data_IF_197497951650
#
_entry.id   IF_197497951650
#
_cell.length_a   1.000
_cell.length_b   1.000
_cell.length_c   1.000
_cell.angle_alpha   90.00
_cell.angle_beta   90.00
_cell.angle_gamma   90.00
#
_symmetry.space_group_name_H-M   'P 1'
#
loop_
_entity.id
_entity.type
_entity.pdbx_description
1 polymer ?
#
# COMPACT_ATOMS: atom_id res chain seq x y z
N UNK A 1 8.35 -47.57 -8.86
CA UNK A 1 9.79 -46.87 -8.31
C UNK A 1 10.68 -46.86 -8.91
N UNK A 2 11.73 -47.89 -9.76
CA UNK A 2 12.54 -47.94 -10.29
C UNK A 2 12.84 -47.09 -11.70
N UNK A 3 11.91 -47.25 -12.56
CA UNK A 3 11.59 -46.02 -13.26
C UNK A 3 11.25 -44.81 -12.65
N UNK A 4 10.72 -44.37 -12.27
CA UNK A 4 11.11 -43.11 -11.38
C UNK A 4 12.70 -42.60 -10.93
N UNK A 5 13.48 -43.19 -10.59
CA UNK A 5 14.44 -42.66 -9.86
C UNK A 5 14.92 -42.75 -11.41
N UNK A 6 15.04 -43.76 -12.24
CA UNK A 6 15.84 -44.18 -13.71
C UNK A 6 15.82 -42.45 -14.18
N UNK A 7 14.31 -42.15 -14.03
CA UNK A 7 14.34 -40.83 -14.91
C UNK A 7 14.37 -39.39 -14.13
N UNK A 8 14.50 -39.50 -13.00
CA UNK A 8 15.49 -38.25 -11.94
C UNK A 8 16.50 -38.09 -12.28
N UNK A 9 17.51 -39.19 -12.59
CA UNK A 9 18.38 -39.43 -12.99
C UNK A 9 19.18 -38.92 -14.22
N UNK A 10 18.46 -39.39 -14.86
CA UNK A 10 18.49 -39.18 -16.34
C UNK A 10 17.78 -37.26 -16.44
N UNK A 11 17.18 -36.87 -16.26
CA UNK A 11 16.94 -35.56 -16.16
C UNK A 11 18.09 -34.77 -15.55
N UNK A 12 18.54 -34.97 -14.80
CA UNK A 12 19.65 -34.63 -13.57
C UNK A 12 21.08 -34.58 -14.71
N UNK A 13 21.26 -35.67 -15.38
CA UNK A 13 22.41 -35.84 -16.00
C UNK A 13 22.66 -35.41 -17.05
N UNK A 14 20.97 -34.71 -18.07
CA UNK A 14 21.39 -34.36 -19.59
C UNK A 14 20.62 -32.72 -19.49
N UNK A 15 19.78 -32.47 -18.85
CA UNK A 15 19.06 -31.19 -18.86
C UNK A 15 19.76 -29.85 -17.99
N UNK A 16 19.96 -30.48 -16.43
CA UNK A 16 20.42 -29.43 -15.63
C UNK A 16 19.41 -28.22 -15.42
N UNK A 17 18.17 -29.86 -15.19
CA UNK A 17 16.67 -28.73 -14.32
C UNK A 17 16.49 -29.13 -13.39
N UNK A 18 17.34 -30.58 -12.79
CA UNK A 18 17.69 -31.15 -11.62
C UNK A 18 18.85 -31.09 -10.69
N UNK A 19 19.22 -31.03 -9.37
CA UNK A 19 20.54 -30.99 -9.31
C UNK A 19 20.18 -31.84 -7.56
N UNK A 20 20.63 -33.11 -7.48
CA UNK A 20 20.94 -34.03 -6.35
C UNK A 20 21.53 -32.83 -5.12
N UNK A 21 20.88 -31.95 -3.59
CA UNK A 21 21.46 -31.71 -2.92
C UNK A 21 22.23 -32.37 -1.98
N UNK A 22 21.17 -32.98 -1.36
CA UNK A 22 21.68 -34.39 -0.86
C UNK A 22 21.37 -35.74 -1.33
N UNK A 23 21.97 -36.88 -0.37
CA UNK A 23 21.70 -38.58 -1.16
C UNK A 23 20.54 -38.36 -0.93
N UNK A 24 19.58 -38.63 -2.40
CA UNK A 24 17.70 -38.57 -2.26
C UNK A 24 16.82 -37.79 -2.23
N UNK A 25 17.99 -36.24 -2.24
CA UNK A 25 16.99 -34.77 -2.46
C UNK A 25 17.11 -34.16 -3.52
N UNK A 26 16.27 -34.08 -4.21
CA UNK A 26 16.68 -33.25 -5.05
C UNK A 26 15.90 -31.65 -5.00
N UNK A 27 16.38 -30.82 -6.21
CA UNK A 27 16.13 -29.58 -6.02
C UNK A 27 15.37 -28.91 -7.48
N UNK A 28 15.14 -28.44 -8.11
CA UNK A 28 15.43 -27.37 -9.29
C UNK A 28 16.27 -27.05 -9.24
N UNK A 29 17.03 -26.88 -10.53
CA UNK A 29 18.75 -26.28 -10.30
C UNK A 29 18.34 -24.96 -10.29
N UNK A 30 17.78 -24.23 -10.70
CA UNK A 30 17.01 -22.43 -10.37
C UNK A 30 15.58 -22.56 -10.11
N UNK A 31 15.37 -21.45 -9.41
CA UNK A 31 14.17 -21.11 -8.74
C UNK A 31 13.43 -20.86 -9.99
N UNK A 32 13.73 -20.00 -10.81
CA UNK A 32 12.64 -19.76 -12.22
C UNK A 32 12.08 -21.16 -12.54
N UNK A 33 12.80 -21.67 -12.76
CA UNK A 33 12.24 -23.34 -13.34
C UNK A 33 11.30 -23.59 -12.30
N UNK A 34 11.55 -23.85 -10.87
CA UNK A 34 10.40 -24.20 -9.71
C UNK A 34 9.47 -22.96 -10.22
N UNK A 35 9.56 -22.45 -10.48
CA UNK A 35 8.54 -21.40 -10.42
C UNK A 35 7.62 -21.18 -11.59
N UNK A 36 8.05 -21.28 -13.01
CA UNK A 36 7.58 -21.77 -13.99
C UNK A 36 6.71 -23.05 -14.24
N UNK A 37 7.40 -24.08 -13.45
CA UNK A 37 6.98 -25.52 -13.79
C UNK A 37 5.89 -25.41 -13.08
N UNK A 38 5.96 -24.87 -11.68
CA UNK A 38 4.74 -24.73 -10.44
C UNK A 38 3.19 -24.05 -11.32
N UNK A 39 3.88 -22.61 -11.75
CA UNK A 39 2.46 -22.11 -12.84
C UNK A 39 2.46 -23.15 -13.94
N UNK A 40 2.79 -23.22 -14.23
CA UNK A 40 2.74 -24.21 -15.74
C UNK A 40 1.79 -25.42 -15.64
N UNK A 41 1.73 -26.22 -14.38
CA UNK A 41 1.48 -27.55 -13.87
C UNK A 41 0.13 -26.61 -12.75
N UNK A 42 -0.04 -25.84 -13.01
CA UNK A 42 -1.60 -25.26 -12.46
C UNK A 42 -2.50 -25.23 -13.44
N UNK A 43 -1.68 -24.41 -14.28
CA UNK A 43 -2.70 -23.81 -15.78
C UNK A 43 -2.61 -25.18 -16.56
N UNK A 44 -2.04 -26.61 -16.69
CA UNK A 44 -2.28 -27.79 -17.08
C UNK A 44 -3.86 -28.69 -16.56
N UNK A 45 -4.11 -27.73 -15.58
CA UNK A 45 -5.26 -28.76 -14.97
C UNK A 45 -6.30 -29.47 -15.83
N UNK A 46 -6.25 -30.47 -15.90
CA UNK A 46 -7.34 -31.39 -17.35
C UNK A 46 -8.98 -30.76 -17.20
N UNK A 47 -9.73 -30.47 -16.13
CA UNK A 47 -10.75 -30.09 -16.12
C UNK A 47 -10.90 -28.80 -15.41
N UNK A 48 -12.13 -28.11 -15.58
CA UNK A 48 -12.29 -26.68 -14.55
C UNK A 48 -12.69 -27.02 -12.83
N UNK A 49 -12.93 -27.75 -12.50
CA UNK A 49 -13.29 -28.14 -11.06
C UNK A 49 -11.47 -28.65 -10.36
N UNK A 50 -10.68 -28.88 -11.55
CA UNK A 50 -8.99 -29.24 -10.95
C UNK A 50 -8.51 -27.98 -10.93
N UNK A 51 -8.91 -27.03 -12.14
CA UNK A 51 -8.08 -25.91 -12.31
C UNK A 51 -8.91 -24.66 -10.77
N UNK A 52 -9.92 -24.43 -10.73
CA UNK A 52 -10.51 -24.06 -9.20
C UNK A 52 -9.97 -24.16 -8.15
N UNK A 53 -9.44 -25.82 -8.03
CA UNK A 53 -8.88 -26.30 -6.65
C UNK A 53 -7.10 -25.96 -6.62
N UNK A 54 -6.97 -25.77 -7.64
CA UNK A 54 -5.31 -25.27 -8.12
C UNK A 54 -5.15 -23.90 -7.91
N UNK A 55 -6.50 -22.71 -8.57
CA UNK A 55 -6.36 -21.66 -8.72
C UNK A 55 -6.76 -21.07 -6.72
N UNK A 56 -7.47 -21.60 -6.50
CA UNK A 56 -7.77 -21.83 -4.30
C UNK A 56 -6.42 -21.78 -3.77
N UNK A 57 -5.60 -22.96 -4.33
CA UNK A 57 -4.68 -23.43 -3.51
C UNK A 57 -3.30 -22.29 -4.06
N UNK A 58 -3.53 -21.98 -5.24
CA UNK A 58 -2.36 -21.04 -5.57
C UNK A 58 -2.41 -19.60 -4.17
N UNK A 59 -3.95 -19.04 -4.04
CA UNK A 59 -4.34 -17.74 -3.21
C UNK A 59 -4.04 -18.11 -1.82
N UNK A 60 -4.27 -19.29 -1.69
CA UNK A 60 -3.63 -19.32 0.20
C UNK A 60 -2.34 -18.74 0.49
N UNK A 61 -1.36 -18.94 -0.81
CA UNK A 61 -0.18 -18.42 -0.68
C UNK A 61 0.00 -16.88 -0.90
N UNK A 62 -1.02 -16.17 -1.04
CA UNK A 62 -1.17 -14.59 -1.51
C UNK A 62 -0.61 -13.72 -0.80
N UNK A 63 0.23 -13.73 0.37
CA UNK A 63 0.77 -12.99 1.39
C UNK A 63 2.18 -13.65 1.59
N UNK A 64 2.63 -14.90 0.72
CA UNK A 64 4.10 -15.51 0.78
C UNK A 64 5.13 -15.24 -0.30
N UNK A 65 5.62 -13.99 -0.03
CA UNK A 65 7.00 -13.24 -0.84
C UNK A 65 6.87 -14.41 -1.88
N UNK A 66 7.55 -15.74 -1.70
CA UNK A 66 8.00 -16.57 -2.48
C UNK A 66 7.00 -17.04 -3.85
N UNK A 67 5.70 -16.97 -3.76
CA UNK A 67 5.26 -17.35 -4.87
C UNK A 67 4.76 -16.23 -5.41
N UNK A 68 5.20 -15.35 -5.37
CA UNK A 68 5.38 -13.83 -6.40
C UNK A 68 4.99 -14.11 -7.50
N UNK A 69 6.38 -14.31 -8.10
CA UNK A 69 6.59 -15.24 -9.34
C UNK A 69 5.51 -16.08 -9.80
N UNK A 70 5.20 -17.10 -9.26
CA UNK A 70 3.84 -18.23 -9.58
C UNK A 70 2.47 -17.40 -9.72
N UNK A 71 2.58 -16.47 -9.10
CA UNK A 71 1.26 -15.89 -9.77
C UNK A 71 1.07 -14.84 -10.62
N UNK A 72 2.24 -14.52 -11.13
CA UNK A 72 2.50 -13.86 -12.59
C UNK A 72 2.48 -14.47 -13.26
N UNK A 73 3.45 -15.73 -13.55
CA UNK A 73 3.15 -16.49 -14.40
C UNK A 73 2.26 -17.26 -14.81
N UNK A 74 1.55 -17.26 -13.92
CA UNK A 74 -0.04 -18.09 -13.47
C UNK A 74 -0.71 -17.40 -14.20
N UNK A 75 -1.15 -16.32 -13.77
CA UNK A 75 -1.69 -14.91 -14.38
C UNK A 75 -1.53 -15.04 -16.37
N UNK A 76 0.09 -14.85 -16.89
CA UNK A 76 0.35 -14.52 -17.90
C UNK A 76 0.20 -15.67 -18.74
N UNK A 77 -0.08 -16.71 -17.92
CA UNK A 77 -0.45 -18.72 -18.52
C UNK A 77 -1.92 -18.58 -19.07
N UNK A 78 -2.81 -17.79 -18.08
CA UNK A 78 -3.94 -18.45 -18.42
C UNK A 78 -5.04 -17.58 -19.42
N UNK A 79 -5.76 -18.89 -20.34
CA UNK A 79 -6.85 -18.19 -21.71
C UNK A 79 -7.66 -17.17 -20.72
N UNK A 80 -8.34 -17.13 -19.72
CA UNK A 80 -8.51 -16.27 -19.10
C UNK A 80 -7.81 -16.21 -17.65
N UNK A 81 -7.98 -15.07 -16.86
CA UNK A 81 -7.39 -14.56 -15.89
C UNK A 81 -8.20 -14.70 -14.79
N UNK A 82 -9.00 -13.99 -15.23
CA UNK A 82 -10.73 -13.41 -14.40
C UNK A 82 -10.91 -14.00 -13.00
N UNK A 83 -11.41 -15.62 -12.98
CA UNK A 83 -11.47 -16.30 -11.75
C UNK A 83 -10.21 -15.94 -10.69
N UNK A 84 -9.00 -15.90 -11.40
CA UNK A 84 -8.03 -16.26 -10.61
C UNK A 84 -7.68 -14.61 -9.70
N UNK A 85 -7.77 -13.40 -10.66
CA UNK A 85 -7.87 -12.23 -10.36
C UNK A 85 -9.40 -11.73 -9.40
N UNK A 86 -10.18 -12.36 -9.30
CA UNK A 86 -11.33 -12.40 -8.55
C UNK A 86 -10.96 -13.55 -6.89
N UNK A 87 -10.45 -14.57 -7.26
CA UNK A 87 -9.86 -15.05 -6.29
C UNK A 87 -8.83 -14.54 -4.83
N UNK A 88 -7.85 -14.17 -5.75
CA UNK A 88 -6.67 -13.03 -5.27
C UNK A 88 -7.89 -12.08 -4.44
N UNK A 89 -8.38 -11.36 -5.21
CA UNK A 89 -9.49 -10.06 -4.76
C UNK A 89 -9.88 -10.52 -3.14
N UNK A 90 -10.30 -11.54 -3.28
CA UNK A 90 -11.68 -12.16 -1.94
C UNK A 90 -10.82 -12.62 -1.14
N UNK A 91 -9.84 -13.34 -1.34
CA UNK A 91 -8.74 -13.77 -0.25
C UNK A 91 -7.85 -12.49 0.61
N UNK A 92 -7.48 -11.63 -0.21
CA UNK A 92 -7.13 -9.70 0.21
C UNK A 92 -8.34 -9.43 0.94
N UNK A 93 -9.64 -9.39 0.52
CA UNK A 93 -10.37 -8.34 1.77
C UNK A 93 -10.58 -9.40 2.94
N UNK A 94 -10.42 -10.60 2.87
CA UNK A 94 -10.49 -11.71 4.05
C UNK A 94 -9.43 -11.31 4.65
N UNK A 95 -8.34 -10.79 4.80
CA UNK A 95 -7.00 -10.05 5.41
C UNK A 95 -7.47 -9.69 6.44
N UNK A 96 -8.49 -8.32 6.42
CA UNK A 96 -8.44 -7.24 7.14
C UNK A 96 -9.90 -7.15 7.59
N UNK A 97 -10.55 -8.14 7.34
CA UNK A 97 -12.32 -8.46 7.31
C UNK A 97 -12.29 -8.83 8.92
N UNK A 98 -12.14 -8.96 9.86
CA UNK A 98 -11.81 -9.56 10.98
C UNK A 98 -11.72 -8.66 11.70
N UNK A 99 -10.81 -7.67 11.74
CA UNK A 99 -10.28 -6.32 12.45
C UNK A 99 -11.04 -4.89 12.18
N UNK A 100 -12.00 -4.63 13.51
CA UNK A 100 -13.07 -3.17 13.45
C UNK A 100 -11.99 -2.37 13.14
N UNK A 101 -10.68 -1.93 13.63
CA UNK A 101 -9.70 -1.23 13.70
C UNK A 101 -9.43 -0.48 12.13
N UNK A 102 -9.17 -1.86 11.44
CA UNK A 102 -8.37 -1.69 10.17
C UNK A 102 -9.74 -1.61 9.49
N UNK A 103 -10.65 -1.93 9.88
CA UNK A 103 -11.88 -1.47 9.02
C UNK A 103 -12.54 0.07 9.19
N UNK A 104 -12.31 0.83 10.33
CA UNK A 104 -12.40 2.31 10.25
C UNK A 104 -11.60 2.74 9.94
N UNK A 105 -10.06 2.34 9.66
CA UNK A 105 -9.28 3.06 8.68
C UNK A 105 -9.26 3.12 7.42
N UNK A 106 -9.64 1.59 6.98
CA UNK A 106 -10.06 1.68 5.27
C UNK A 106 -11.12 2.48 5.10
N UNK A 107 -12.38 2.37 5.60
CA UNK A 107 -13.75 3.47 5.63
C UNK A 107 -13.08 4.82 6.06
N UNK A 108 -12.27 5.10 6.45
CA UNK A 108 -11.26 6.70 6.50
C UNK A 108 -11.17 7.16 5.27
N UNK A 109 -10.18 5.95 4.83
CA UNK A 109 -9.36 6.47 3.58
C UNK A 109 -10.74 6.82 2.07
N UNK A 110 -11.48 5.33 2.38
CA UNK A 110 -12.56 5.42 1.22
C UNK A 110 -13.09 7.03 1.30
N UNK A 111 -13.33 7.24 2.62
CA UNK A 111 -14.21 8.77 2.68
C UNK A 111 -13.43 9.85 2.23
N UNK A 112 -12.27 9.59 2.80
CA UNK A 112 -11.36 10.72 2.26
C UNK A 112 -11.09 10.62 0.84
N UNK A 113 -11.10 9.89 0.36
CA UNK A 113 -10.85 9.26 -1.30
C UNK A 113 -11.94 10.65 -2.40
N UNK A 114 -12.90 10.04 -1.53
CA UNK A 114 -14.50 10.71 -2.06
C UNK A 114 -14.30 11.87 -1.85
N UNK A 115 -13.84 12.82 -1.13
CA UNK A 115 -13.49 13.85 -1.12
C UNK A 115 -13.06 14.80 -1.97
N UNK A 116 -12.39 14.73 -3.10
CA UNK A 116 -10.83 15.37 -3.78
C UNK A 116 -12.29 15.72 -4.93
N UNK A 117 -12.27 16.67 -5.68
CA UNK A 117 -13.08 17.04 -6.71
C UNK A 117 -12.05 16.38 -7.77
N UNK A 118 -12.07 15.14 -8.12
CA UNK A 118 -11.07 14.65 -9.51
C UNK A 118 -9.85 14.94 -10.04
N UNK A 119 -9.26 14.04 -10.23
CA UNK A 119 -8.57 13.66 -11.67
C UNK A 119 -8.23 12.03 -11.38
N UNK A 120 -7.27 11.28 -10.40
CA UNK A 120 -7.24 9.50 -10.12
C UNK A 120 -8.20 9.16 -10.30
N UNK A 121 -7.75 7.43 -10.49
CA UNK A 121 -9.18 6.77 -10.21
C UNK A 121 -9.04 6.39 -8.93
N UNK A 122 -10.37 6.66 -8.35
CA UNK A 122 -10.64 6.49 -7.18
C UNK A 122 -9.79 5.53 -6.19
N UNK A 123 -9.79 4.38 -6.97
CA UNK A 123 -8.67 3.05 -6.14
C UNK A 123 -7.30 3.82 -5.93
N UNK A 124 -6.74 4.64 -6.78
CA UNK A 124 -5.38 5.36 -6.59
C UNK A 124 -5.28 5.99 -5.15
N UNK A 125 -6.48 7.03 -5.41
CA UNK A 125 -6.59 7.97 -3.87
C UNK A 125 -6.89 7.12 -2.89
N UNK A 126 -7.81 5.61 -2.58
CA UNK A 126 -7.39 5.42 -1.68
C UNK A 126 -6.02 4.90 -1.06
N UNK A 127 -5.42 4.19 -2.48
CA UNK A 127 -3.73 3.99 -2.04
C UNK A 127 -3.29 4.81 -1.50
N UNK A 128 -3.31 5.92 -1.61
CA UNK A 128 -2.57 7.18 -1.20
C UNK A 128 -2.81 7.34 -0.01
N UNK A 129 -4.07 7.75 0.54
CA UNK A 129 -4.38 8.02 1.63
C UNK A 129 -4.11 7.03 3.14
N UNK A 130 -4.21 5.67 2.55
CA UNK A 130 -3.91 4.42 3.12
C UNK A 130 -2.11 4.72 3.58
N UNK A 131 -1.45 4.42 2.38
CA UNK A 131 0.22 5.33 2.79
C UNK A 131 0.49 5.80 3.26
N UNK A 132 -0.46 7.48 2.96
CA UNK A 132 -0.33 8.48 3.87
C UNK A 132 -0.13 8.31 5.30
N UNK A 133 -1.85 7.55 5.80
CA UNK A 133 -1.37 7.36 7.54
C UNK A 133 -0.60 6.08 8.24
N UNK A 134 -0.03 5.54 7.12
CA UNK A 134 1.00 4.66 8.00
C UNK A 134 2.61 5.84 8.58
N UNK A 135 2.60 5.15 9.35
CA UNK A 135 4.47 5.43 10.61
C UNK A 135 4.71 4.10 10.45
N UNK A 136 5.63 4.23 9.67
CA UNK A 136 6.73 4.91 8.95
C UNK A 136 6.27 4.82 7.45
N UNK A 137 6.29 6.29 6.81
CA UNK A 137 5.87 6.25 5.22
C UNK A 137 6.65 5.30 4.55
N UNK A 138 6.53 4.40 3.79
CA UNK A 138 7.36 3.53 3.21
C UNK A 138 7.11 3.83 1.99
N UNK A 139 8.39 3.95 0.28
CA UNK A 139 8.19 4.14 -0.49
C UNK A 139 7.49 3.57 -1.37
N UNK A 140 7.26 2.38 -1.32
CA UNK A 140 5.84 1.22 -1.94
C UNK A 140 4.95 1.36 -2.04
N UNK A 141 4.86 1.64 -0.76
CA UNK A 141 3.62 2.34 -0.66
C UNK A 141 2.89 3.24 -1.43
N UNK A 142 3.69 4.28 -1.38
CA UNK A 142 3.49 5.36 -2.45
C UNK A 142 3.83 4.93 -4.07
N UNK A 143 3.91 3.75 -4.24
CA UNK A 143 4.22 3.48 -6.02
C UNK A 143 2.73 2.94 -6.10
N UNK A 144 2.11 2.59 -5.47
CA UNK A 144 0.48 1.93 -5.58
C UNK A 144 -0.47 3.35 -6.28
N UNK A 145 0.37 4.58 -5.82
CA UNK A 145 -0.48 5.68 -5.72
C UNK A 145 0.27 6.62 -6.89
N UNK A 146 0.25 6.26 -8.34
CA UNK A 146 0.66 7.08 -9.53
C UNK A 146 -0.62 8.51 -9.41
N UNK A 147 0.30 9.70 -9.83
CA UNK A 147 -0.52 10.98 -9.83
C UNK A 147 -1.13 11.21 -8.81
N UNK A 148 -0.70 12.48 -8.28
CA UNK A 148 -1.06 13.27 -7.06
C UNK A 148 -2.14 14.74 -7.71
N UNK A 149 -3.06 14.66 -7.33
CA UNK A 149 -4.23 16.00 -7.37
C UNK A 149 -3.48 16.93 -6.33
N UNK A 150 -3.44 18.03 -6.72
CA UNK A 150 -3.24 19.32 -5.80
C UNK A 150 -3.54 18.87 -4.18
N UNK A 151 -5.14 18.49 -4.07
CA UNK A 151 -5.56 18.08 -2.73
C UNK A 151 -5.09 16.97 -2.07
N UNK A 152 -4.50 16.13 -3.03
CA UNK A 152 -3.70 15.30 -2.23
C UNK A 152 -1.89 16.02 -1.80
N UNK A 153 -1.67 16.09 -3.24
CA UNK A 153 -0.23 16.83 -2.93
C UNK A 153 -0.21 17.92 -1.48
N UNK A 154 -1.12 18.63 -1.27
CA UNK A 154 -1.10 19.30 -0.03
C UNK A 154 -1.43 18.56 1.07
N UNK A 155 -2.12 17.70 0.98
CA UNK A 155 -1.92 16.91 2.56
C UNK A 155 -0.63 15.51 2.64
N UNK A 156 -0.07 15.48 1.32
CA UNK A 156 1.35 14.57 1.39
C UNK A 156 2.10 15.96 2.39
N UNK A 157 2.38 16.96 1.68
CA UNK A 157 2.78 18.03 2.23
C UNK A 157 2.95 18.61 4.05
N UNK A 158 2.16 18.48 4.31
CA UNK A 158 1.36 18.69 5.62
C UNK A 158 1.33 17.80 6.29
N UNK A 159 1.61 16.26 6.13
CA UNK A 159 2.01 15.40 6.87
C UNK A 159 3.31 15.47 7.10
N UNK A 160 3.99 15.32 6.06
CA UNK A 160 5.51 15.66 6.06
C UNK A 160 6.19 16.71 7.13
N UNK A 161 5.48 18.30 6.80
CA UNK A 161 5.75 19.04 7.71
C UNK A 161 5.60 18.47 9.05
N UNK A 162 4.34 17.63 9.36
CA UNK A 162 4.14 17.50 10.62
C UNK A 162 5.39 16.94 11.47
N UNK A 163 5.63 15.56 10.54
CA UNK A 163 6.62 14.56 11.14
C UNK A 163 7.83 15.37 10.84
N UNK A 164 8.39 16.13 10.07
CA UNK A 164 9.46 17.13 10.92
C UNK A 164 9.30 17.59 11.86
N UNK A 165 8.55 18.47 12.20
CA UNK A 165 8.46 19.83 13.14
C UNK A 165 8.01 18.85 14.20
N UNK A 166 7.64 17.66 14.88
CA UNK A 166 7.24 16.56 15.45
C UNK A 166 8.88 15.67 16.25
N UNK A 167 9.52 15.22 14.66
CA UNK A 167 10.81 14.51 15.48
C UNK A 167 11.54 15.11 15.32
N UNK A 168 12.27 16.87 15.13
CA UNK A 168 13.46 16.90 14.72
C UNK A 168 14.02 17.80 15.97
N UNK A 169 15.25 18.26 16.49
CA UNK A 169 15.74 18.83 17.52
C UNK A 169 14.45 20.19 17.39
N UNK A 170 14.20 20.55 18.65
CA UNK A 170 12.92 21.81 18.90
C UNK A 170 14.09 22.88 18.85
N UNK A 171 14.98 22.80 18.06
CA UNK A 171 16.09 24.25 17.68
C UNK A 171 15.69 25.08 16.78
N UNK A 172 16.10 26.13 16.52
CA UNK A 172 16.27 27.14 15.89
C UNK A 172 15.91 26.61 14.39
N UNK A 173 16.93 25.91 13.50
CA UNK A 173 17.25 25.63 12.60
C UNK A 173 15.90 24.82 12.12
N UNK A 174 15.01 23.73 13.24
CA UNK A 174 14.17 22.94 12.73
C UNK A 174 12.52 24.15 13.00
N UNK A 175 13.02 25.04 13.45
CA UNK A 175 11.96 26.34 13.14
C UNK A 175 11.94 26.65 12.51
N UNK A 176 13.11 27.10 11.63
CA UNK A 176 13.10 27.44 10.27
C UNK A 176 13.07 26.91 8.96
N UNK A 177 13.08 25.97 9.36
CA UNK A 177 12.63 24.88 8.67
C UNK A 177 11.24 24.31 8.30
N UNK A 178 10.43 24.61 9.42
CA UNK A 178 8.85 24.50 9.44
C UNK A 178 8.39 25.75 8.58
N UNK A 179 9.05 27.00 9.52
CA UNK A 179 8.53 28.48 8.63
C UNK A 179 8.53 28.51 7.33
N UNK A 180 9.68 27.79 6.94
CA UNK A 180 9.87 27.80 5.20
C UNK A 180 8.81 26.74 4.44
N UNK A 181 8.90 25.80 5.06
CA UNK A 181 7.92 24.52 4.47
C UNK A 181 6.70 25.06 4.80
N UNK A 182 6.02 25.56 5.84
CA UNK A 182 4.78 26.49 5.56
C UNK A 182 4.39 27.83 4.69
N UNK A 183 5.59 28.31 4.36
CA UNK A 183 5.52 29.75 3.38
C UNK A 183 4.98 28.72 2.15
N UNK A 184 5.82 27.57 1.61
CA UNK A 184 5.60 26.84 0.50
C UNK A 184 4.20 26.46 0.33
N UNK A 185 3.66 25.54 1.59
CA UNK A 185 2.64 24.95 1.63
C UNK A 185 1.39 25.95 1.39
N UNK A 186 1.60 27.31 2.10
CA UNK A 186 0.67 28.43 1.77
C UNK A 186 0.02 28.99 0.57
N UNK A 187 0.98 28.28 -0.08
CA UNK A 187 0.56 28.46 -1.88
C UNK A 187 -0.25 28.06 -2.94
N UNK A 188 -0.19 26.87 -1.38
CA UNK A 188 -1.58 25.77 -2.66
C UNK A 188 -2.27 25.95 -2.45
N UNK A 189 -2.86 26.62 -0.79
CA UNK A 189 -3.79 26.36 0.24
C UNK A 189 -4.77 27.03 -0.07
N UNK A 190 -6.25 27.12 -1.09
CA UNK A 190 -6.97 27.34 -1.57
C UNK A 190 -8.21 27.85 -0.35
N UNK A 191 -8.08 27.21 0.70
CA UNK A 191 -9.70 27.75 1.36
C UNK A 191 -9.11 28.73 2.37
N UNK A 192 -9.85 29.88 2.24
CA UNK A 192 -9.34 31.23 2.66
C UNK A 192 -9.22 31.16 4.45
N UNK A 193 -10.19 30.36 5.08
CA UNK A 193 -10.33 29.95 6.52
C UNK A 193 -8.86 29.15 6.63
N UNK A 194 -8.52 28.10 6.12
CA UNK A 194 -7.23 27.82 6.22
C UNK A 194 -6.16 27.99 6.24
N UNK A 195 -6.04 28.85 5.06
CA UNK A 195 -4.62 29.81 4.96
C UNK A 195 -5.09 30.44 5.65
N UNK A 196 -5.46 31.43 6.36
CA UNK A 196 -4.98 32.14 7.30
C UNK A 196 -4.79 31.35 8.82
N UNK A 197 -5.47 30.28 9.31
CA UNK A 197 -4.94 29.92 10.28
C UNK A 197 -3.55 29.15 9.98
N UNK A 198 -2.97 28.75 9.35
CA UNK A 198 -1.75 28.82 8.32
C UNK A 198 -0.72 29.56 8.74
N UNK A 199 -1.33 30.65 8.18
CA UNK A 199 -0.92 32.02 8.59
C UNK A 199 -0.53 32.28 9.21
N UNK A 200 -1.24 32.81 10.54
CA UNK A 200 -1.21 32.55 11.99
C UNK A 200 -0.18 31.98 12.75
N UNK A 201 0.07 30.46 12.26
CA UNK A 201 0.79 29.80 13.43
C UNK A 201 2.34 29.83 12.45
N UNK A 202 2.18 30.07 11.31
CA UNK A 202 4.05 30.30 10.72
C UNK A 202 4.47 31.41 11.26
N UNK A 203 3.10 33.00 11.59
CA UNK A 203 3.69 34.00 12.07
C UNK A 203 4.64 34.02 13.62
N UNK A 204 4.17 32.74 14.38
CA UNK A 204 4.42 32.89 15.91
C UNK A 204 6.26 32.00 15.50
N UNK A 205 6.13 31.71 14.18
CA UNK A 205 7.52 30.73 14.03
C UNK A 205 8.76 32.08 13.93
N UNK A 206 9.96 31.74 14.38
CA UNK A 206 10.91 32.88 14.11
C UNK A 206 11.36 32.76 13.10
N UNK A 207 11.44 34.26 12.43
CA UNK A 207 12.40 34.51 11.21
C UNK A 207 13.39 34.35 11.13
N UNK A 208 14.43 34.15 9.91
CA UNK A 208 16.22 33.66 10.08
C UNK A 208 16.35 34.87 10.48
N UNK A 209 16.05 36.38 10.53
CA UNK A 209 16.76 37.60 10.92
C UNK A 209 16.64 38.15 12.47
N UNK A 210 15.64 37.22 13.08
CA UNK A 210 15.45 37.66 14.52
C UNK A 210 16.54 36.71 15.62
N UNK A 211 17.06 37.31 16.51
CA UNK A 211 18.26 37.47 17.57
C UNK A 211 18.07 35.62 17.98
N UNK A 212 19.21 35.14 18.43
CA UNK A 212 19.13 33.96 18.92
C UNK A 212 19.32 34.07 20.50
N UNK A 213 18.62 35.22 21.26
CA UNK A 213 18.91 35.31 22.64
C UNK A 213 17.24 35.26 23.00
N UNK A 214 16.37 34.56 22.47
CA UNK A 214 15.18 33.82 21.91
C UNK A 214 15.19 32.19 22.64
N UNK A 215 16.01 31.45 22.69
CA UNK A 215 16.12 30.29 22.64
C UNK A 215 16.52 30.19 24.19
N UNK A 216 16.58 31.31 24.86
CA UNK A 216 16.15 30.96 26.56
C UNK A 216 14.93 30.48 27.27
N UNK A 217 15.17 29.81 28.29
CA UNK A 217 14.14 29.00 28.84
C UNK A 217 12.46 29.49 28.60
N UNK A 218 11.96 28.64 27.62
CA UNK A 218 10.45 28.05 27.34
C UNK A 218 9.88 28.36 26.29
N UNK A 219 10.92 28.08 25.32
CA UNK A 219 10.76 28.05 23.50
C UNK A 219 10.41 26.56 23.50
N UNK A 220 11.39 25.09 24.00
CA UNK A 220 10.53 24.14 23.85
C UNK A 220 9.16 23.76 24.30
N UNK A 221 8.66 24.35 25.43
CA UNK A 221 6.91 24.33 25.79
C UNK A 221 6.45 24.77 24.77
N UNK A 222 6.82 25.87 24.31
CA UNK A 222 6.31 26.93 23.64
C UNK A 222 5.82 25.88 21.95
N UNK A 223 7.08 25.67 21.18
CA UNK A 223 7.20 24.87 20.44
C UNK A 223 6.56 23.70 20.51
N UNK A 224 6.57 23.00 21.63
CA UNK A 224 5.51 21.59 21.68
C UNK A 224 4.42 22.09 21.81
N UNK A 225 3.42 22.94 21.97
CA UNK A 225 2.62 23.77 21.83
C UNK A 225 1.61 24.11 20.92
N UNK A 226 2.62 25.15 19.96
CA UNK A 226 2.46 25.00 18.28
C UNK A 226 2.28 23.82 17.50
N UNK A 227 3.35 23.00 17.91
CA UNK A 227 3.09 21.39 17.21
C UNK A 227 1.80 20.91 17.38
N UNK A 228 1.05 21.12 18.58
CA UNK A 228 -0.33 20.75 18.84
C UNK A 228 -1.18 21.38 18.36
N UNK A 229 -1.05 22.53 17.93
CA UNK A 229 -2.13 23.34 17.42
C UNK A 229 -1.56 23.42 15.84
N UNK A 230 -0.72 23.15 14.91
CA UNK A 230 -0.46 22.98 14.04
C UNK A 230 -1.48 21.24 13.57
N UNK A 231 -1.28 20.56 14.56
CA UNK A 231 -1.91 19.16 14.35
C UNK A 231 -2.92 19.04 14.17
N UNK A 232 -3.51 19.87 14.97
CA UNK A 232 -4.95 20.30 15.43
C UNK A 232 -6.08 21.16 13.99
N UNK A 233 -5.23 21.90 13.65
CA UNK A 233 -5.40 22.98 12.33
C UNK A 233 -5.72 21.97 11.49
N UNK A 234 -4.97 21.22 10.86
CA UNK A 234 -4.57 20.25 9.35
C UNK A 234 -5.62 19.36 9.80
N UNK A 235 -5.63 18.46 11.47
CA UNK A 235 -6.26 17.94 11.67
C UNK A 235 -8.34 18.39 11.07
N UNK A 236 -8.43 19.73 11.80
CA UNK A 236 -9.53 20.29 11.49
C UNK A 236 -9.89 20.72 9.77
N UNK A 237 -8.91 21.11 9.27
CA UNK A 237 -9.47 21.56 8.23
C UNK A 237 -9.16 20.52 6.75
N UNK A 238 -8.34 19.62 7.12
CA UNK A 238 -8.04 18.32 5.70
C UNK A 238 -8.08 16.68 6.18
N UNK A 239 -8.54 16.55 7.68
CA UNK A 239 -8.64 15.32 8.63
C UNK A 239 -8.10 14.42 8.45
N UNK A 240 -6.42 14.42 7.82
CA UNK A 240 -5.17 13.71 7.86
C UNK A 240 -4.67 13.07 8.78
N UNK A 241 -4.61 13.58 10.03
CA UNK A 241 -3.95 13.63 11.19
C UNK A 241 -4.29 12.76 11.89
N UNK A 242 -4.78 11.80 11.61
CA UNK A 242 -5.50 10.93 12.15
C UNK A 242 -4.08 9.41 12.91
N UNK A 243 -3.38 9.90 13.94
CA UNK A 243 -2.38 9.22 14.93
C UNK A 243 -3.26 7.86 14.95
N UNK A 244 -2.75 6.81 13.49
CA UNK A 244 -3.59 5.78 13.32
C UNK A 244 -2.63 4.56 14.49
N UNK A 245 -2.84 4.18 16.02
CA UNK A 245 -1.90 3.78 16.56
C UNK A 245 -1.94 1.88 16.26
N UNK A 246 -1.70 1.44 14.90
CA UNK A 246 -1.71 -0.15 14.98
C UNK A 246 -0.47 -0.60 15.95
N UNK A 247 -1.13 -1.73 16.37
CA UNK A 247 -0.49 -2.75 17.10
C UNK A 247 0.57 -3.77 16.25
N UNK A 248 1.58 -3.82 16.80
CA UNK A 248 2.63 -4.76 15.55
C UNK A 248 2.08 -5.75 15.08
N UNK A 249 0.70 -6.13 15.37
CA UNK A 249 -0.10 -6.98 14.73
C UNK A 249 -0.84 -7.10 13.33
N UNK A 250 -1.32 -5.89 13.65
CA UNK A 250 -1.89 -4.99 12.74
C UNK A 250 -1.43 -4.31 11.96
N UNK A 251 -0.33 -4.06 12.07
CA UNK A 251 1.00 -3.60 11.23
C UNK A 251 1.25 -4.65 10.23
N UNK A 252 1.85 -5.95 10.47
CA UNK A 252 1.84 -7.59 9.40
C UNK A 252 0.54 -7.62 8.87
N UNK A 253 -0.32 -7.47 9.11
CA UNK A 253 -1.45 -7.72 8.56
C UNK A 253 -1.55 -6.50 7.82
N UNK A 254 -1.50 -5.60 8.04
CA UNK A 254 -1.43 -4.26 6.81
C UNK A 254 -0.52 -4.40 5.80
N UNK A 255 0.96 -4.36 6.08
CA UNK A 255 2.14 -4.79 5.03
C UNK A 255 1.45 -6.24 4.47
N UNK A 256 1.19 -7.29 4.86
CA UNK A 256 0.35 -8.60 4.08
C UNK A 256 -0.78 -7.58 2.98
N UNK A 257 -1.53 -7.13 3.54
CA UNK A 257 -2.58 -6.71 3.11
C UNK A 257 -1.89 -5.89 1.40
N UNK A 258 -1.41 -4.74 1.97
CA UNK A 258 -0.69 -3.88 0.47
C UNK A 258 0.15 -4.58 -0.25
N UNK A 259 0.94 -6.02 0.20
CA UNK A 259 1.73 -6.41 -0.36
C UNK A 259 0.97 -7.32 -1.74
N UNK A 260 -0.07 -8.24 -1.07
CA UNK A 260 -1.02 -8.83 -2.06
C UNK A 260 -1.51 -7.68 -3.15
N UNK A 261 -2.29 -6.66 -2.35
CA UNK A 261 -3.11 -5.82 -3.12
C UNK A 261 -1.82 -4.99 -4.93
N UNK A 262 -0.71 -5.34 -4.05
CA UNK A 262 0.68 -5.05 -5.58
C UNK A 262 0.11 -5.49 -6.17
N UNK A 263 0.03 -7.25 -5.38
CA UNK A 263 0.50 -8.57 -6.51
C UNK A 263 -0.68 -8.55 -7.72
N UNK A 264 -1.88 -7.89 -7.11
CA UNK A 264 -3.06 -8.11 -7.57
C UNK A 264 -2.75 -7.39 -8.93
N UNK A 265 -2.41 -5.95 -9.03
CA UNK A 265 -2.36 -5.32 -9.56
C UNK A 265 -1.18 -5.20 -10.51
N UNK A 266 -0.14 -6.08 -9.80
CA UNK A 266 1.12 -6.89 -11.10
C UNK A 266 0.33 -7.32 -11.87
N UNK A 267 -0.57 -8.44 -11.32
CA UNK A 267 -1.05 -9.47 -12.39
C UNK A 267 -2.24 -8.24 -13.33
N UNK A 268 -2.93 -7.76 -12.82
CA UNK A 268 -3.30 -6.94 -13.38
C UNK A 268 -2.82 -6.12 -14.95
N UNK A 269 -1.82 -5.75 -14.84
CA UNK A 269 -1.54 -4.62 -15.34
C UNK A 269 0.08 -5.76 -15.98
N UNK A 270 0.17 -7.12 -15.59
CA UNK A 270 0.51 -8.01 -16.89
C UNK A 270 -0.39 -8.10 -18.39
N UNK A 271 0.37 -8.78 -19.42
CA UNK A 271 -0.24 -9.20 -20.35
C UNK A 271 -0.69 -10.47 -20.73
N UNK A 272 -2.19 -10.32 -19.68
CA UNK A 272 -2.65 -11.14 -18.86
C UNK A 272 -4.64 -10.93 -19.71
N UNK A 273 -5.28 -11.88 -19.73
CA UNK A 273 -6.94 -12.12 -20.43
C UNK A 273 -7.43 -12.25 -19.31
N UNK A 274 -7.82 -10.46 -18.70
CA UNK A 274 -8.71 -10.31 -17.77
C UNK A 274 -9.89 -9.51 -18.78
N UNK A 275 -10.95 -9.84 -18.64
CA UNK A 275 -12.17 -9.39 -19.54
C UNK A 275 -12.08 -7.53 -18.52
N UNK A 276 -12.43 -6.64 -19.58
CA UNK A 276 -12.69 -5.23 -19.25
C UNK A 276 -13.71 -4.90 -17.61
N UNK A 277 -15.04 -5.67 -17.51
CA UNK A 277 -15.69 -5.61 -16.60
C UNK A 277 -14.90 -5.81 -15.18
N UNK A 278 -14.49 -7.11 -14.70
CA UNK A 278 -13.75 -8.09 -13.92
C UNK A 278 -12.55 -6.79 -13.60
N UNK A 279 -11.58 -6.35 -14.52
CA UNK A 279 -10.99 -5.17 -14.26
C UNK A 279 -11.62 -3.77 -13.91
N UNK A 280 -12.79 -3.41 -14.04
CA UNK A 280 -12.87 -2.31 -13.85
C UNK A 280 -13.83 -2.62 -12.60
N UNK A 281 -14.30 -3.52 -11.90
CA UNK A 281 -14.77 -4.17 -10.63
C UNK A 281 -14.26 -4.66 -9.57
N UNK A 282 -12.64 -5.13 -9.98
CA UNK A 282 -11.78 -4.93 -8.80
C UNK A 282 -10.88 -3.67 -8.51
N UNK A 283 -10.39 -2.83 -9.93
CA UNK A 283 -10.53 -1.57 -9.62
C UNK A 283 -11.33 -0.47 -8.27
N UNK A 284 -12.41 -1.11 -8.80
CA UNK A 284 -13.69 -0.18 -8.16
C UNK A 284 -13.85 -0.69 -6.74
N UNK A 285 -13.21 -1.53 -5.98
CA UNK A 285 -13.63 -2.56 -5.01
C UNK A 285 -12.32 -2.90 -4.43
N UNK A 286 -11.18 -2.20 -5.17
CA UNK A 286 -9.81 -2.23 -4.38
C UNK A 286 -9.42 -1.10 -2.90
N UNK A 287 -9.19 -1.83 -2.07
CA UNK A 287 -8.88 -1.22 -0.42
C UNK A 287 -10.26 -0.34 -0.23
N UNK A 288 -11.54 -1.07 -0.22
CA UNK A 288 -12.34 -0.85 0.59
C UNK A 288 -12.69 -1.37 1.64
N UNK A 289 -13.30 -0.83 2.69
CA UNK A 289 -13.91 -1.57 3.74
C UNK A 289 -15.26 -2.18 3.36
N UNK A 290 -15.38 -3.57 4.12
CA UNK A 290 -16.02 -4.71 4.15
C UNK A 290 -17.35 -3.86 3.60
N UNK A 291 -18.39 -3.22 4.91
CA UNK A 291 -19.41 -2.50 4.78
C UNK A 291 -19.32 -1.99 3.11
N UNK A 292 -18.84 -1.36 2.70
CA UNK A 292 -18.77 -0.65 0.98
C UNK A 292 -18.87 -1.59 0.10
N UNK A 293 -17.95 -2.64 0.29
CA UNK A 293 -18.34 -4.15 -0.40
C UNK A 293 -19.50 -4.79 -0.40
N UNK A 294 -20.10 -5.22 0.53
CA UNK A 294 -21.50 -5.54 1.01
C UNK A 294 -22.64 -4.92 0.47
N UNK A 295 -22.66 -3.70 0.51
CA UNK A 295 -23.05 -2.48 -0.06
C UNK A 295 -23.32 -2.50 -1.04
N UNK A 296 -22.41 -2.71 -2.13
CA UNK A 296 -22.18 -3.13 -3.42
C UNK A 296 -22.82 -4.36 -4.06
N UNK A 297 -22.90 -5.67 -3.19
CA UNK A 297 -23.25 -6.66 -3.80
C UNK A 297 -24.88 -6.48 -3.63
N UNK A 298 -25.44 -5.44 -3.23
CA UNK A 298 -27.39 -5.39 -3.11
C UNK A 298 -27.42 -4.70 -4.03
N UNK A 299 -26.79 -4.21 -5.17
CA UNK A 299 -26.70 -2.66 -5.83
C UNK A 299 -27.28 -3.61 -7.56
#
# INVERSE_FOLDING_TARGET
>A
QLESEAVLKAIEAQHGLLTERARGIFSFSYLAFQEYFTARKIVASHNLGGLEQALSGLVSHITDPHWREVFLLTTAMLRSADSLVQLMKQQIDVLVAQDPYLQEFLLWASQKSQMIPTEPKVANSRAFYLALAQSPHTAAHFALACTLDQGMFLDAALDNLLLECANQSQDFACANACSEALNNILVTVLDAGFYKSLQQLRDELPSANQNREWLEDGWQKHYSIWVEELRETIAHYRNINHSWEFSPAQQQVLESYYNANQLLLDCLHSNCEVTAAIRQEIEATLLLPQQELEAREWQ
#
